data_IF_421919473557
#
_entry.id   IF_421919473557
#
_cell.length_a   1.000
_cell.length_b   1.000
_cell.length_c   1.000
_cell.angle_alpha   90.00
_cell.angle_beta   90.00
_cell.angle_gamma   90.00
#
_symmetry.space_group_name_H-M   'P 1'
#
loop_
_entity.id
_entity.type
_entity.pdbx_description
1 polymer ?
#
# COMPACT_ATOMS: atom_id res chain seq x y z
N UNK A 1 49.08 -44.18 5.30
CA UNK A 1 49.78 -44.57 4.29
C UNK A 1 49.22 -45.03 3.28
N UNK A 2 49.99 -44.44 1.56
CA UNK A 2 49.56 -45.02 0.41
C UNK A 2 47.96 -44.47 -0.35
N UNK A 3 48.26 -43.38 -0.48
CA UNK A 3 47.62 -42.82 -2.37
C UNK A 3 46.70 -44.20 -2.77
N UNK A 4 45.67 -43.47 -3.29
CA UNK A 4 45.04 -43.69 -4.69
C UNK A 4 44.59 -42.92 -5.07
N UNK A 5 44.85 -41.70 -6.26
CA UNK A 5 44.33 -41.82 -7.52
C UNK A 5 43.86 -42.29 -8.35
N UNK A 6 42.80 -42.65 -9.63
CA UNK A 6 43.03 -41.16 -10.64
C UNK A 6 41.45 -41.12 -11.15
N UNK A 7 41.93 -40.20 -12.11
CA UNK A 7 41.01 -39.84 -13.26
C UNK A 7 39.83 -39.50 -13.29
N UNK A 8 40.05 -38.05 -13.77
CA UNK A 8 39.25 -37.04 -14.26
C UNK A 8 39.03 -37.86 -15.94
N UNK A 9 37.57 -37.58 -16.30
CA UNK A 9 37.01 -37.37 -17.41
C UNK A 9 36.37 -36.65 -17.82
N UNK A 10 37.24 -35.38 -18.28
CA UNK A 10 36.49 -34.21 -19.19
C UNK A 10 36.11 -34.82 -20.42
N UNK A 11 34.04 -34.55 -20.26
CA UNK A 11 33.36 -34.36 -21.13
C UNK A 11 32.39 -33.32 -21.76
N UNK A 12 33.11 -32.31 -22.26
CA UNK A 12 32.68 -30.84 -23.13
C UNK A 12 31.31 -31.00 -23.46
N UNK A 13 30.94 -29.91 -23.56
CA UNK A 13 29.50 -29.03 -24.48
C UNK A 13 28.91 -28.28 -23.67
N UNK A 14 28.89 -26.99 -23.73
CA UNK A 14 27.25 -26.33 -23.60
C UNK A 14 27.56 -25.51 -22.43
N UNK A 15 27.86 -23.99 -23.06
CA UNK A 15 27.54 -22.66 -22.16
C UNK A 15 28.78 -22.10 -21.93
N UNK A 16 29.68 -21.56 -22.62
CA UNK A 16 30.55 -20.56 -22.29
C UNK A 16 29.57 -19.07 -22.15
N UNK A 17 28.57 -18.40 -22.30
CA UNK A 17 28.59 -17.36 -22.30
C UNK A 17 27.82 -16.60 -20.81
N UNK A 18 27.76 -17.22 -19.61
CA UNK A 18 27.52 -17.01 -18.02
C UNK A 18 28.54 -16.26 -17.68
N UNK A 19 30.12 -16.65 -18.27
CA UNK A 19 31.19 -16.40 -17.31
C UNK A 19 31.74 -15.51 -17.71
N UNK A 20 31.64 -14.63 -18.34
CA UNK A 20 32.07 -13.22 -19.03
C UNK A 20 31.72 -12.71 -18.42
N UNK A 21 30.24 -12.52 -18.32
CA UNK A 21 29.32 -11.37 -17.80
C UNK A 21 29.48 -11.00 -16.65
N UNK A 22 29.73 -12.09 -15.41
CA UNK A 22 30.47 -11.98 -13.86
C UNK A 22 31.90 -11.62 -13.97
N UNK A 23 32.99 -11.27 -14.84
CA UNK A 23 34.07 -10.61 -15.19
C UNK A 23 34.42 -9.24 -15.62
N UNK A 24 33.27 -8.66 -16.20
CA UNK A 24 32.96 -7.52 -16.87
C UNK A 24 32.53 -6.63 -15.86
N UNK A 25 31.44 -7.13 -14.62
CA UNK A 25 30.77 -6.04 -13.88
C UNK A 25 31.58 -6.13 -12.73
N UNK A 26 33.36 -6.42 -12.60
CA UNK A 26 34.04 -6.62 -11.76
C UNK A 26 34.94 -5.36 -11.93
N UNK A 27 34.83 -4.44 -12.64
CA UNK A 27 35.81 -3.67 -13.81
C UNK A 27 35.47 -2.37 -13.54
N UNK A 28 34.30 -2.30 -13.05
CA UNK A 28 33.75 -0.53 -13.37
C UNK A 28 33.31 0.24 -12.19
N UNK A 29 34.75 0.03 -11.01
CA UNK A 29 34.71 1.05 -9.66
C UNK A 29 35.51 2.41 -10.14
N UNK A 30 34.96 3.56 -9.77
CA UNK A 30 35.56 4.51 -9.99
C UNK A 30 35.39 5.76 -11.64
N UNK A 31 34.45 6.31 -11.23
CA UNK A 31 34.20 7.23 -12.48
C UNK A 31 33.04 8.03 -11.26
N UNK A 32 33.43 9.34 -10.64
CA UNK A 32 32.96 10.51 -10.72
C UNK A 32 31.49 10.54 -11.47
N UNK A 33 29.91 11.18 -10.89
CA UNK A 33 29.48 11.15 -11.86
C UNK A 33 29.48 12.93 -11.72
N UNK A 34 29.06 13.02 -13.19
CA UNK A 34 29.03 14.58 -13.78
C UNK A 34 28.31 15.63 -13.15
N UNK A 35 28.88 16.78 -13.00
CA UNK A 35 27.64 17.74 -12.52
C UNK A 35 26.61 18.16 -13.42
N UNK A 36 25.55 18.19 -12.68
CA UNK A 36 24.07 18.30 -13.24
C UNK A 36 24.27 20.31 -14.14
N UNK A 37 23.87 20.13 -15.14
CA UNK A 37 24.45 21.28 -15.58
C UNK A 37 22.81 21.90 -15.42
N UNK A 38 22.24 23.02 -15.28
CA UNK A 38 20.94 24.16 -15.18
C UNK A 38 21.06 24.33 -16.77
N UNK A 39 20.19 23.23 -17.48
CA UNK A 39 19.51 24.56 -19.06
C UNK A 39 18.80 25.27 -18.41
N UNK A 40 19.02 26.49 -19.05
CA UNK A 40 17.75 27.81 -18.96
C UNK A 40 17.35 26.85 -20.33
N UNK A 41 16.12 26.68 -20.37
CA UNK A 41 14.85 26.34 -21.16
C UNK A 41 13.83 27.41 -20.90
N UNK A 42 13.65 28.49 -22.08
CA UNK A 42 12.30 29.07 -22.28
C UNK A 42 11.40 28.94 -22.29
N UNK A 43 10.03 29.50 -21.53
CA UNK A 43 9.08 29.45 -20.83
C UNK A 43 8.10 29.08 -22.30
N UNK A 44 7.67 27.76 -22.22
CA UNK A 44 6.67 27.16 -22.89
C UNK A 44 5.53 28.04 -22.54
N UNK A 45 4.18 28.61 -23.05
CA UNK A 45 3.00 28.88 -22.04
C UNK A 45 2.41 27.56 -21.52
N UNK A 46 1.99 27.98 -19.88
CA UNK A 46 1.18 27.11 -19.48
C UNK A 46 0.61 26.37 -19.78
N UNK A 47 0.32 25.07 -19.62
CA UNK A 47 -1.01 24.06 -19.98
C UNK A 47 -1.88 24.86 -18.66
N UNK A 48 -3.01 25.11 -18.29
CA UNK A 48 -3.81 25.27 -17.58
C UNK A 48 -3.80 24.17 -16.12
N UNK A 49 -3.81 23.00 -16.59
CA UNK A 49 -3.31 21.86 -15.62
C UNK A 49 -2.11 21.43 -15.30
N UNK A 50 -1.83 21.26 -13.81
CA UNK A 50 -0.73 21.29 -13.86
C UNK A 50 -0.42 19.59 -13.98
N UNK A 51 0.82 19.33 -14.40
CA UNK A 51 1.28 17.76 -15.18
C UNK A 51 1.18 16.47 -13.65
N UNK A 52 0.44 15.67 -13.80
CA UNK A 52 0.46 14.78 -12.48
C UNK A 52 1.67 14.24 -12.70
N UNK A 53 2.73 14.48 -11.75
CA UNK A 53 4.02 14.23 -11.90
C UNK A 53 4.55 14.13 -9.80
N UNK A 54 4.31 13.27 -9.23
CA UNK A 54 4.48 13.13 -7.65
C UNK A 54 5.94 13.46 -8.10
N UNK A 55 6.56 11.95 -8.61
CA UNK A 55 8.07 11.83 -8.37
C UNK A 55 8.75 13.22 -8.65
N UNK A 56 8.27 13.66 -9.53
CA UNK A 56 9.09 15.29 -9.98
C UNK A 56 8.90 16.13 -8.71
N UNK A 57 7.80 16.61 -8.07
CA UNK A 57 7.50 17.03 -7.19
C UNK A 57 8.66 16.67 -6.27
N UNK A 58 8.33 15.15 -5.32
CA UNK A 58 9.44 14.92 -4.71
C UNK A 58 10.81 15.34 -5.09
N UNK A 59 11.05 15.04 -6.31
CA UNK A 59 12.69 15.30 -6.54
C UNK A 59 13.20 16.80 -6.77
N UNK A 60 12.22 17.64 -6.56
CA UNK A 60 12.31 19.48 -6.70
C UNK A 60 12.54 19.47 -5.28
N UNK A 61 11.91 19.10 -4.04
CA UNK A 61 11.54 19.87 -3.12
C UNK A 61 11.92 19.50 -2.08
N UNK A 62 12.79 17.96 -2.06
CA UNK A 62 12.68 17.10 -1.04
C UNK A 62 14.33 17.28 0.05
N UNK A 63 14.18 17.61 1.13
CA UNK A 63 15.96 17.75 1.64
C UNK A 63 16.41 16.45 2.29
N UNK A 64 17.16 15.79 1.79
CA UNK A 64 17.74 14.83 2.27
C UNK A 64 18.37 15.61 3.82
N UNK A 65 17.57 14.47 4.89
CA UNK A 65 18.32 15.03 6.71
C UNK A 65 19.69 13.74 6.72
N UNK A 66 20.43 14.28 7.03
CA UNK A 66 21.85 13.56 7.41
C UNK A 66 22.00 13.44 8.72
N UNK A 67 21.23 13.95 10.08
CA UNK A 67 21.66 13.55 11.59
C UNK A 67 20.90 12.45 12.07
N UNK A 68 20.66 12.39 13.62
CA UNK A 68 20.72 10.87 14.50
C UNK A 68 19.32 11.33 14.68
N UNK A 69 19.01 10.41 15.60
CA UNK A 69 17.26 10.11 16.25
C UNK A 69 17.44 11.24 17.06
N UNK A 70 18.12 12.00 17.66
CA UNK A 70 17.99 13.08 18.73
C UNK A 70 17.25 13.83 18.69
N UNK A 71 16.14 14.16 17.69
CA UNK A 71 15.27 14.81 17.25
C UNK A 71 13.71 14.89 17.89
N UNK A 72 13.72 13.33 17.74
CA UNK A 72 12.62 12.57 18.06
C UNK A 72 11.67 12.91 19.15
N UNK A 73 10.57 13.02 18.72
CA UNK A 73 9.75 13.35 20.01
C UNK A 73 9.08 12.44 20.60
N UNK A 74 8.72 12.14 21.95
CA UNK A 74 8.11 10.80 22.17
C UNK A 74 6.66 11.06 22.23
N UNK A 75 5.64 10.65 22.83
CA UNK A 75 4.01 10.29 22.80
C UNK A 75 3.75 11.60 23.49
N UNK A 76 2.68 12.37 23.18
CA UNK A 76 1.87 12.68 23.76
C UNK A 76 1.09 12.52 24.64
N UNK A 77 0.35 13.23 25.80
CA UNK A 77 -0.66 12.51 26.58
C UNK A 77 -2.01 12.47 25.75
N UNK A 78 -1.85 13.23 24.62
CA UNK A 78 -3.30 12.91 23.59
C UNK A 78 -3.13 11.42 23.08
N UNK A 79 -2.07 11.66 22.16
CA UNK A 79 -1.79 10.26 21.76
C UNK A 79 -1.88 9.11 22.81
N UNK A 80 -1.30 9.17 23.75
CA UNK A 80 -1.60 8.01 24.71
C UNK A 80 -2.70 8.09 25.14
N UNK A 81 -3.65 9.02 25.95
CA UNK A 81 -5.18 8.49 25.74
C UNK A 81 -6.02 8.32 24.63
N UNK A 82 -5.57 8.08 23.72
CA UNK A 82 -6.27 8.03 22.29
C UNK A 82 -5.51 6.27 21.66
N UNK A 83 -4.84 6.12 21.95
CA UNK A 83 -3.85 4.61 22.02
C UNK A 83 -4.19 3.67 22.92
N UNK A 84 -4.39 4.05 23.86
CA UNK A 84 -5.20 3.60 25.26
C UNK A 84 -6.31 2.82 25.22
N UNK A 85 -7.65 4.05 24.52
CA UNK A 85 -8.67 3.37 24.13
C UNK A 85 -8.87 2.45 23.65
N UNK A 86 -8.47 2.34 22.21
CA UNK A 86 -8.23 1.52 21.26
C UNK A 86 -7.81 0.18 21.89
N UNK A 87 -6.62 0.21 22.64
CA UNK A 87 -5.88 -0.85 22.95
C UNK A 87 -6.93 -1.73 23.86
N UNK A 88 -7.55 -1.01 24.62
CA UNK A 88 -8.65 -2.04 25.55
C UNK A 88 -10.06 -2.46 24.16
N UNK A 89 -10.12 -1.86 23.22
CA UNK A 89 -10.97 -2.43 22.39
C UNK A 89 -10.33 -3.48 21.01
N UNK A 90 -8.92 -3.28 21.14
CA UNK A 90 -7.88 -4.68 20.37
C UNK A 90 -7.93 -5.81 21.48
N UNK A 91 -8.20 -5.54 23.14
CA UNK A 91 -8.19 -6.81 23.57
C UNK A 91 -10.09 -7.39 23.83
N UNK A 92 -10.99 -6.80 23.89
CA UNK A 92 -11.95 -7.24 22.96
C UNK A 92 -12.41 -7.83 21.65
N UNK A 93 -11.81 -7.35 20.42
CA UNK A 93 -11.67 -7.62 19.47
C UNK A 93 -11.04 -9.62 19.34
N UNK A 94 -9.23 -9.23 20.76
CA UNK A 94 -9.06 -10.67 20.36
C UNK A 94 -9.96 -11.94 21.10
N UNK A 95 -10.44 -11.30 22.18
CA UNK A 95 -11.26 -12.14 23.27
C UNK A 95 -12.52 -12.91 22.24
N UNK A 96 -12.74 -12.09 21.34
CA UNK A 96 -14.49 -12.33 20.15
C UNK A 96 -13.73 -13.09 18.93
N UNK A 97 -12.30 -12.60 18.42
CA UNK A 97 -11.83 -12.89 17.17
C UNK A 97 -12.37 -11.86 16.48
N UNK A 98 -14.25 -11.44 16.52
CA UNK A 98 -14.32 -10.03 15.24
C UNK A 98 -14.56 -9.16 16.47
N UNK A 99 -14.67 -8.07 16.53
CA UNK A 99 -15.23 -7.04 17.41
C UNK A 99 -16.72 -6.88 16.46
N UNK A 100 -17.16 -6.52 15.84
CA UNK A 100 -18.33 -6.19 15.39
C UNK A 100 -17.92 -5.94 13.94
N UNK A 101 -19.31 -6.57 13.22
CA UNK A 101 -19.96 -6.64 11.54
C UNK A 101 -21.02 -5.94 11.59
N UNK A 102 -21.47 -5.56 10.77
CA UNK A 102 -22.75 -4.93 9.93
C UNK A 102 -23.18 -6.31 8.43
N UNK A 103 -24.22 -6.87 8.79
CA UNK A 103 -24.37 -8.27 7.84
C UNK A 103 -25.01 -7.47 6.59
N UNK A 104 -25.50 -6.64 6.81
CA UNK A 104 -26.86 -5.60 6.03
C UNK A 104 -26.43 -4.51 5.23
N UNK A 105 -24.68 -4.49 5.15
CA UNK A 105 -24.65 -3.36 4.93
C UNK A 105 -23.21 -3.51 3.67
N UNK A 106 -23.42 -4.11 2.29
CA UNK A 106 -22.31 -3.84 1.78
C UNK A 106 -21.26 -2.76 1.66
N UNK A 107 -19.87 -2.97 2.09
CA UNK A 107 -19.04 -1.58 1.77
C UNK A 107 -18.65 -0.99 0.39
N UNK A 108 -19.08 -0.05 0.30
CA UNK A 108 -18.14 1.02 -0.46
C UNK A 108 -18.11 2.17 -0.15
N UNK A 109 -16.93 3.63 -0.76
CA UNK A 109 -16.49 5.02 -0.66
C UNK A 109 -17.69 4.94 0.33
N UNK A 110 -18.77 5.60 0.19
CA UNK A 110 -19.75 6.30 0.53
C UNK A 110 -20.62 5.90 1.45
N UNK A 111 -20.47 4.21 1.56
CA UNK A 111 -21.53 3.55 2.18
C UNK A 111 -21.60 3.30 3.99
N UNK A 112 -20.67 3.71 4.54
CA UNK A 112 -20.50 4.28 6.28
C UNK A 112 -20.94 5.77 6.51
N UNK A 113 -21.04 6.29 7.07
CA UNK A 113 -21.17 7.55 7.77
C UNK A 113 -19.48 7.36 8.53
N UNK A 114 -19.34 9.01 9.60
CA UNK A 114 -18.18 8.60 9.82
C UNK A 114 -18.06 8.26 11.38
N UNK A 115 -17.06 7.70 11.15
CA UNK A 115 -16.71 6.93 12.56
C UNK A 115 -15.57 7.66 13.52
N UNK A 116 -15.35 7.76 14.29
CA UNK A 116 -14.48 8.04 15.56
C UNK A 116 -13.67 7.32 16.39
N UNK A 117 -12.47 7.13 16.44
CA UNK A 117 -11.97 6.88 18.39
C UNK A 117 -12.69 7.51 19.75
N UNK A 118 -11.93 8.66 19.32
CA UNK A 118 -12.22 10.05 20.19
C UNK A 118 -12.31 11.58 19.10
N UNK A 119 -13.86 11.43 18.65
CA UNK A 119 -13.57 12.50 18.04
C UNK A 119 -12.51 14.13 18.32
N UNK A 120 -12.92 14.10 19.56
CA UNK A 120 -12.02 15.45 19.93
C UNK A 120 -10.99 15.41 20.28
N UNK A 121 -10.16 14.14 20.22
CA UNK A 121 -8.70 13.99 20.42
C UNK A 121 -8.09 13.72 18.93
N UNK A 122 -9.01 13.18 18.02
CA UNK A 122 -8.08 12.89 16.91
C UNK A 122 -7.55 13.81 16.13
N UNK A 123 -6.31 14.09 15.10
CA UNK A 123 -5.89 15.23 14.47
C UNK A 123 -6.09 14.27 13.58
N UNK A 124 -5.70 13.08 12.79
CA UNK A 124 -6.23 12.42 11.40
C UNK A 124 -7.15 11.01 11.94
N UNK A 125 -8.48 11.89 11.09
CA UNK A 125 -9.21 11.07 11.23
C UNK A 125 -10.10 10.22 9.94
N UNK A 126 -11.20 9.51 10.17
CA UNK A 126 -11.30 8.21 8.80
C UNK A 126 -11.68 7.31 9.51
N UNK A 127 -12.56 6.32 9.32
CA UNK A 127 -12.14 4.73 9.90
C UNK A 127 -13.48 4.01 8.66
N UNK A 128 -12.87 2.35 8.26
CA UNK A 128 -13.51 1.90 7.36
C UNK A 128 -14.76 2.18 7.25
N UNK A 129 -15.49 1.99 8.30
CA UNK A 129 -17.38 2.03 9.17
C UNK A 129 -17.72 3.00 9.94
N UNK A 130 -18.38 3.16 10.77
CA UNK A 130 -19.02 3.96 11.80
C UNK A 130 -18.83 3.89 13.15
N UNK A 131 -17.50 2.91 13.22
CA UNK A 131 -16.46 2.47 14.59
C UNK A 131 -15.92 2.23 14.13
N UNK A 132 -15.02 1.96 15.55
CA UNK A 132 -13.11 1.59 15.41
C UNK A 132 -13.71 0.13 15.48
N UNK A 133 -12.52 -0.71 14.47
CA UNK A 133 -12.19 -2.17 14.38
C UNK A 133 -13.61 -2.85 13.93
N UNK A 134 -15.02 -2.27 13.75
CA UNK A 134 -16.00 -3.25 12.75
C UNK A 134 -15.60 -3.13 11.68
N UNK A 135 -15.61 -4.43 11.34
CA UNK A 135 -15.68 -4.38 9.90
C UNK A 135 -16.52 -4.92 8.86
N UNK A 136 -16.53 -4.00 8.02
CA UNK A 136 -17.54 -3.82 6.67
C UNK A 136 -17.63 -5.60 5.89
N UNK A 137 -18.70 -5.79 5.03
CA UNK A 137 -18.61 -6.72 4.59
C UNK A 137 -18.34 -6.33 2.92
N UNK A 138 -17.57 -7.53 1.36
CA UNK A 138 -17.17 -6.81 0.78
C UNK A 138 -17.88 -8.10 -0.15
N UNK A 139 -19.01 -8.13 -0.64
CA UNK A 139 -19.54 -9.22 -1.20
C UNK A 139 -19.05 -9.25 -2.84
N UNK A 140 -18.45 -8.40 -3.35
CA UNK A 140 -18.55 -8.08 -4.67
C UNK A 140 -16.89 -9.47 -5.02
N UNK A 141 -16.12 -9.59 -4.07
CA UNK A 141 -15.46 -10.75 -3.96
C UNK A 141 -16.08 -12.13 -4.17
N UNK A 142 -17.09 -12.23 -3.40
CA UNK A 142 -17.64 -13.52 -3.23
C UNK A 142 -18.78 -13.52 -2.35
N UNK A 143 -19.64 -14.19 -2.28
CA UNK A 143 -21.32 -13.85 -1.09
C UNK A 143 -20.98 -14.93 -0.46
N UNK A 144 -20.54 -16.35 -1.07
CA UNK A 144 -20.51 -17.52 -0.22
C UNK A 144 -19.02 -17.20 1.02
N UNK A 145 -18.29 -16.57 0.58
CA UNK A 145 -17.30 -16.28 1.55
C UNK A 145 -17.49 -15.36 2.47
N UNK A 146 -18.16 -14.46 2.26
CA UNK A 146 -18.99 -13.44 3.14
C UNK A 146 -19.91 -14.11 4.34
N UNK A 147 -20.38 -15.00 3.56
CA UNK A 147 -21.44 -15.89 4.20
C UNK A 147 -20.99 -16.81 5.48
N UNK A 148 -19.84 -17.86 5.12
CA UNK A 148 -19.02 -18.91 5.47
C UNK A 148 -18.09 -18.16 7.07
N UNK A 149 -18.37 -16.87 6.46
CA UNK A 149 -17.10 -15.89 7.17
C UNK A 149 -17.55 -15.34 8.63
N UNK A 150 -19.14 -14.56 7.77
CA UNK A 150 -20.17 -14.41 9.07
C UNK A 150 -20.63 -15.03 10.51
N UNK A 151 -20.46 -16.83 9.54
CA UNK A 151 -21.46 -17.75 10.57
C UNK A 151 -20.48 -18.19 10.79
N UNK A 152 -19.11 -18.05 11.07
CA UNK A 152 -18.15 -18.57 11.72
C UNK A 152 -17.75 -17.80 12.89
N UNK A 153 -18.03 -16.31 12.94
CA UNK A 153 -18.21 -15.80 14.08
C UNK A 153 -19.51 -15.12 14.80
N UNK A 154 -20.26 -16.21 14.09
CA UNK A 154 -22.02 -16.43 14.72
C UNK A 154 -22.69 -15.03 14.44
N UNK A 155 -22.35 -14.65 13.41
CA UNK A 155 -23.25 -13.45 12.85
C UNK A 155 -24.57 -14.33 11.81
N UNK A 156 -25.31 -13.71 11.74
CA UNK A 156 -26.33 -14.13 10.58
C UNK A 156 -26.24 -13.35 9.18
N UNK A 157 -25.88 -13.99 8.51
CA UNK A 157 -26.54 -13.31 6.86
C UNK A 157 -27.57 -12.42 6.65
N UNK A 158 -27.25 -11.24 5.88
CA UNK A 158 -28.50 -10.27 5.44
C UNK A 158 -29.26 -11.56 4.52
N UNK A 159 -30.42 -11.69 4.28
CA UNK A 159 -31.15 -12.74 3.19
C UNK A 159 -30.85 -11.33 1.83
N UNK A 160 -31.58 -10.30 1.92
CA UNK A 160 -31.05 -9.22 1.17
C UNK A 160 -30.27 -9.52 0.29
N UNK A 161 -29.00 -9.26 1.02
CA UNK A 161 -27.55 -9.08 0.22
C UNK A 161 -27.03 -10.15 -0.13
N UNK A 162 -27.63 -11.50 0.10
CA UNK A 162 -27.11 -13.17 -0.25
C UNK A 162 -28.17 -12.80 -1.50
N UNK A 163 -29.21 -12.46 -1.58
CA UNK A 163 -30.32 -12.30 -2.86
C UNK A 163 -29.55 -11.44 -3.92
N UNK A 164 -29.54 -10.20 -3.77
CA UNK A 164 -28.26 -9.01 -4.50
C UNK A 164 -27.56 -9.80 -5.34
N UNK A 165 -26.46 -10.40 -4.48
CA UNK A 165 -25.10 -10.63 -4.81
C UNK A 165 -25.11 -12.43 -5.56
N UNK A 166 -26.14 -12.94 -5.26
CA UNK A 166 -26.80 -14.38 -5.64
C UNK A 166 -27.33 -13.87 -7.08
N UNK A 167 -28.34 -13.23 -7.15
CA UNK A 167 -29.36 -13.01 -8.27
C UNK A 167 -29.27 -11.95 -9.64
N UNK A 168 -28.53 -11.25 -8.91
CA UNK A 168 -28.44 -9.51 -9.48
C UNK A 168 -27.08 -9.32 -10.23
N UNK A 169 -26.22 -9.00 -9.00
CA UNK A 169 -25.38 -8.60 -9.11
C UNK A 169 -24.01 -10.01 -9.02
N UNK A 170 -23.52 -10.21 -10.45
CA UNK A 170 -22.59 -10.94 -10.07
C UNK A 170 -21.13 -10.87 -9.64
N UNK A 171 -20.94 -11.97 -8.78
CA UNK A 171 -19.15 -11.50 -8.24
C UNK A 171 -18.54 -11.94 -8.58
N UNK A 172 -17.31 -11.37 -8.20
CA UNK A 172 -15.87 -12.64 -8.85
C UNK A 172 -15.55 -13.73 -8.75
N UNK A 173 -15.92 -14.27 -7.79
CA UNK A 173 -15.90 -15.80 -7.26
C UNK A 173 -16.71 -16.45 -7.96
N UNK A 174 -17.65 -15.93 -8.49
CA UNK A 174 -18.94 -16.33 -9.46
C UNK A 174 -18.18 -16.57 -10.88
N UNK A 175 -18.06 -15.68 -11.08
CA UNK A 175 -16.89 -15.24 -12.13
C UNK A 175 -15.83 -16.21 -12.86
N UNK A 176 -14.98 -16.62 -11.62
CA UNK A 176 -14.13 -17.41 -11.94
C UNK A 176 -14.49 -18.71 -11.88
N UNK A 177 -15.27 -19.60 -11.04
CA UNK A 177 -15.55 -20.44 -11.02
C UNK A 177 -16.52 -21.19 -12.13
N UNK A 178 -17.22 -19.93 -13.02
CA UNK A 178 -17.96 -20.80 -14.44
C UNK A 178 -17.03 -20.52 -15.18
N UNK A 179 -15.65 -20.07 -15.16
CA UNK A 179 -14.75 -20.45 -16.63
C UNK A 179 -13.75 -21.06 -15.87
N UNK A 180 -13.51 -21.82 -15.09
CA UNK A 180 -12.45 -22.46 -14.20
C UNK A 180 -12.67 -24.04 -15.06
N UNK A 181 -11.87 -24.52 -15.29
CA UNK A 181 -11.65 -26.20 -16.16
C UNK A 181 -11.89 -26.85 -15.20
N UNK A 182 -12.48 -28.33 -15.62
CA UNK A 182 -11.88 -29.51 -14.43
C UNK A 182 -10.55 -29.93 -14.14
N UNK A 183 -9.44 -29.66 -14.75
CA UNK A 183 -8.36 -29.49 -14.29
C UNK A 183 -7.68 -28.29 -13.21
N UNK A 184 -8.10 -27.27 -13.57
CA UNK A 184 -8.17 -26.12 -12.54
C UNK A 184 -8.42 -26.19 -11.24
N UNK A 185 -9.71 -27.15 -11.22
CA UNK A 185 -10.02 -27.46 -10.14
C UNK A 185 -10.01 -28.29 -9.32
N UNK A 186 -9.14 -29.79 -10.39
CA UNK A 186 -8.39 -30.67 -9.52
C UNK A 186 -7.32 -30.40 -9.00
N UNK A 187 -6.33 -29.81 -9.57
CA UNK A 187 -5.00 -28.85 -9.20
C UNK A 187 -5.81 -28.12 -7.54
N UNK A 188 -6.17 -27.69 -7.60
CA UNK A 188 -6.70 -26.66 -6.27
C UNK A 188 -7.29 -27.73 -5.44
N UNK A 189 -8.16 -28.46 -5.66
CA UNK A 189 -8.41 -29.62 -4.71
C UNK A 189 -7.15 -30.65 -3.71
N UNK A 190 -6.13 -30.67 -5.08
CA UNK A 190 -5.34 -31.82 -5.00
C UNK A 190 -4.40 -30.46 -4.38
N UNK A 191 -4.27 -29.42 -3.67
CA UNK A 191 -3.07 -27.88 -2.89
C UNK A 191 -2.09 -28.12 -3.93
N UNK A 192 -2.37 -28.80 -5.32
CA UNK A 192 -0.69 -27.71 -6.28
C UNK A 192 -0.74 -26.64 -6.84
N UNK A 193 -1.65 -26.02 -6.67
CA UNK A 193 -2.15 -24.69 -6.71
C UNK A 193 -3.04 -23.84 -5.17
N UNK A 194 -2.58 -22.94 -4.66
CA UNK A 194 -2.72 -22.75 -3.29
C UNK A 194 -3.02 -21.18 -2.83
N UNK A 195 -4.48 -20.93 -2.70
CA UNK A 195 -4.55 -19.67 -2.01
C UNK A 195 -4.60 -18.46 -3.07
N UNK A 196 -4.80 -19.11 -4.18
CA UNK A 196 -5.42 -17.65 -5.60
C UNK A 196 -6.54 -17.03 -5.51
N UNK A 197 -6.40 -15.75 -5.68
CA UNK A 197 -7.61 -14.72 -5.64
C UNK A 197 -8.56 -15.29 -6.47
N UNK A 198 -9.47 -16.24 -5.78
CA UNK A 198 -10.51 -16.48 -6.43
C UNK A 198 -11.63 -16.45 -5.63
N UNK A 199 -11.94 -15.87 -4.06
CA UNK A 199 -12.59 -16.08 -3.20
C UNK A 199 -12.25 -14.27 -2.51
N UNK A 200 -11.47 -13.50 -2.75
CA UNK A 200 -11.17 -12.27 -1.83
C UNK A 200 -10.69 -11.42 -3.35
N UNK A 201 -10.39 -10.49 -2.67
CA UNK A 201 -9.64 -9.06 -4.18
C UNK A 201 -8.33 -9.66 -4.22
N UNK A 202 -8.19 -9.09 -5.33
CA UNK A 202 -6.62 -9.51 -5.57
C UNK A 202 -5.51 -8.49 -4.94
N UNK A 203 -5.69 -7.72 -4.83
CA UNK A 203 -4.63 -6.86 -3.89
C UNK A 203 -3.55 -6.64 -4.93
N UNK A 204 -2.10 -6.31 -4.68
CA UNK A 204 -0.87 -6.00 -5.34
C UNK A 204 -1.40 -4.50 -6.33
N UNK A 205 -1.59 -3.43 -5.76
CA UNK A 205 -2.34 -2.57 -5.95
C UNK A 205 -1.88 -1.17 -5.21
N UNK A 206 -0.92 -0.33 -5.32
CA UNK A 206 -1.13 1.08 -4.98
C UNK A 206 -1.33 1.74 -5.85
N UNK A 207 -2.54 2.61 -5.08
CA UNK A 207 -2.73 3.87 -5.53
C UNK A 207 -1.88 4.82 -5.23
N UNK A 208 -1.27 5.80 -6.09
CA UNK A 208 -0.58 7.00 -5.50
C UNK A 208 -1.51 8.01 -5.02
N UNK A 209 -1.53 7.83 -3.38
CA UNK A 209 -2.55 8.13 -2.54
C UNK A 209 -1.88 9.57 -2.31
N UNK A 210 -0.42 9.99 -2.59
CA UNK A 210 -0.18 11.25 -2.47
C UNK A 210 -0.80 12.18 -3.57
N UNK A 211 -1.16 12.10 -4.71
CA UNK A 211 -2.33 12.96 -6.06
C UNK A 211 -2.87 13.27 -5.10
N UNK A 212 -4.02 12.75 -4.06
CA UNK A 212 -4.84 13.77 -3.33
C UNK A 212 -4.10 14.82 -2.63
N UNK A 213 -3.26 14.72 -1.78
CA UNK A 213 -2.81 15.96 -1.25
C UNK A 213 -2.16 16.62 -1.47
N UNK A 214 -1.02 16.62 -2.64
CA UNK A 214 -0.57 17.21 -4.09
C UNK A 214 -1.61 18.04 -4.82
N UNK A 215 -2.45 17.41 -5.58
CA UNK A 215 -3.42 18.11 -6.59
C UNK A 215 -4.48 18.30 -6.16
N UNK A 216 -5.09 18.04 -4.97
CA UNK A 216 -6.55 17.69 -4.96
C UNK A 216 -7.37 17.49 -5.99
N UNK A 217 -8.73 16.49 -5.35
CA UNK A 217 -9.23 15.32 -6.60
C UNK A 217 -9.87 16.53 -7.44
N UNK A 218 -10.25 17.81 -7.78
CA UNK A 218 -10.84 18.18 -8.88
C UNK A 218 -9.93 18.04 -9.79
N UNK A 219 -8.25 18.64 -9.71
CA UNK A 219 -7.57 18.69 -10.49
C UNK A 219 -7.29 17.10 -11.43
N UNK A 220 -7.22 15.93 -10.23
CA UNK A 220 -7.41 14.40 -10.79
C UNK A 220 -8.10 14.21 -11.99
N UNK A 221 -9.79 14.81 -11.56
CA UNK A 221 -10.65 14.60 -12.25
C UNK A 221 -10.26 15.17 -13.52
N UNK A 222 -10.17 16.71 -13.93
CA UNK A 222 -9.88 16.81 -14.92
C UNK A 222 -8.60 15.95 -15.78
N UNK A 223 -7.97 15.66 -14.94
CA UNK A 223 -6.97 14.71 -15.71
C UNK A 223 -7.53 13.66 -16.49
N UNK A 224 -8.28 13.20 -15.87
CA UNK A 224 -9.01 11.62 -15.91
C UNK A 224 -10.02 12.02 -16.98
N UNK A 225 -10.70 13.42 -16.89
CA UNK A 225 -11.71 13.96 -18.08
C UNK A 225 -11.23 14.28 -19.20
N UNK A 226 -9.74 14.73 -19.47
CA UNK A 226 -8.94 14.53 -20.74
C UNK A 226 -8.41 13.32 -21.10
N UNK A 227 -8.44 12.03 -20.39
CA UNK A 227 -7.83 10.97 -21.02
C UNK A 227 -9.23 10.36 -21.62
N UNK A 228 -9.95 10.74 -20.92
CA UNK A 228 -11.42 10.76 -22.15
C UNK A 228 -11.88 11.44 -23.41
N UNK A 229 -11.41 12.36 -23.21
CA UNK A 229 -11.57 13.25 -24.69
C UNK A 229 -10.79 13.12 -25.44
N UNK A 230 -9.41 13.03 -25.05
CA UNK A 230 -8.05 13.53 -26.17
C UNK A 230 -7.14 12.05 -26.17
N UNK A 231 -7.28 11.43 -24.93
CA UNK A 231 -6.08 10.04 -24.89
C UNK A 231 -6.74 8.72 -25.58
N UNK A 232 -8.19 8.42 -25.35
CA UNK A 232 -9.13 7.66 -25.49
C UNK A 232 -9.94 7.53 -26.44
N UNK A 233 -9.61 8.23 -27.59
CA UNK A 233 -10.49 8.14 -29.16
C UNK A 233 -9.97 7.80 -29.84
N UNK A 234 -10.75 7.22 -30.98
CA UNK A 234 -10.29 6.67 -32.04
C UNK A 234 -11.39 5.13 -32.20
N UNK A 235 -10.63 4.15 -32.63
CA UNK A 235 -11.76 2.98 -32.96
C UNK A 235 -11.90 2.33 -31.65
N UNK A 236 -13.43 2.08 -31.69
CA UNK A 236 -14.15 1.74 -30.72
C UNK A 236 -13.81 0.11 -30.53
N UNK A 237 -12.32 -0.62 -30.37
CA UNK A 237 -12.34 -2.20 -29.97
C UNK A 237 -12.62 -2.05 -28.14
N UNK A 238 -12.81 -3.53 -27.95
CA UNK A 238 -13.18 -4.20 -26.75
C UNK A 238 -11.99 -3.31 -25.33
N UNK A 239 -10.40 -3.45 -26.17
CA UNK A 239 -9.63 -2.72 -24.95
C UNK A 239 -9.75 -1.42 -24.69
N UNK A 240 -10.34 -0.41 -25.89
CA UNK A 240 -10.26 1.16 -25.67
C UNK A 240 -12.35 0.98 -24.88
N UNK A 241 -13.04 0.54 -26.05
CA UNK A 241 -14.25 0.40 -24.70
C UNK A 241 -13.81 0.01 -23.04
N UNK A 242 -13.21 -1.14 -22.82
CA UNK A 242 -13.00 -1.09 -21.12
C UNK A 242 -12.24 0.00 -20.59
N UNK A 243 -11.02 0.19 -21.34
CA UNK A 243 -10.60 0.94 -20.65
C UNK A 243 -11.15 3.14 -20.48
N UNK A 244 -12.19 3.08 -21.47
CA UNK A 244 -12.69 4.01 -21.20
C UNK A 244 -13.86 4.07 -19.95
N UNK A 245 -14.51 2.97 -19.95
CA UNK A 245 -15.59 2.56 -18.38
C UNK A 245 -14.51 2.73 -17.22
N UNK A 246 -13.45 1.96 -17.72
CA UNK A 246 -12.48 2.15 -16.25
C UNK A 246 -12.22 3.35 -15.81
N UNK A 247 -12.09 4.28 -16.91
CA UNK A 247 -11.27 5.48 -16.18
C UNK A 247 -12.88 6.88 -15.91
N UNK A 248 -13.93 6.37 -16.60
CA UNK A 248 -15.25 6.65 -16.24
C UNK A 248 -15.74 6.33 -14.69
N UNK A 249 -15.26 4.99 -14.14
CA UNK A 249 -15.63 4.41 -12.65
C UNK A 249 -14.31 5.25 -12.09
N UNK A 250 -13.09 5.53 -12.57
CA UNK A 250 -12.37 6.11 -11.38
C UNK A 250 -12.75 7.49 -11.24
N UNK A 251 -13.12 8.27 -12.46
CA UNK A 251 -14.19 9.55 -12.02
C UNK A 251 -15.39 9.57 -10.76
N UNK A 252 -15.92 8.40 -11.15
CA UNK A 252 -17.31 8.51 -10.22
C UNK A 252 -16.34 8.40 -8.88
N UNK A 253 -14.91 7.07 -8.27
CA UNK A 253 -15.27 6.88 -7.45
C UNK A 253 -14.22 8.34 -6.59
N UNK A 254 -13.37 9.26 -7.43
CA UNK A 254 -13.26 10.40 -6.89
C UNK A 254 -14.19 11.57 -6.46
N UNK A 255 -15.06 11.09 -7.11
CA UNK A 255 -15.99 11.99 -6.53
C UNK A 255 -16.77 11.16 -5.17
N UNK A 256 -16.95 10.43 -4.88
CA UNK A 256 -17.45 9.89 -3.77
C UNK A 256 -16.07 9.48 -2.96
N UNK A 257 -14.87 9.74 -2.83
CA UNK A 257 -13.87 10.12 -2.33
C UNK A 257 -13.88 11.46 -1.83
N UNK A 258 -14.55 12.82 -2.63
CA UNK A 258 -14.84 14.22 -1.99
C UNK A 258 -16.15 13.77 -1.06
N UNK A 259 -17.44 12.97 -1.35
CA UNK A 259 -18.65 13.11 -0.78
C UNK A 259 -17.71 12.53 0.74
N UNK A 260 -17.09 11.48 0.79
CA UNK A 260 -16.69 10.34 1.85
C UNK A 260 -15.62 11.80 3.05
N UNK A 261 -14.78 12.90 2.48
CA UNK A 261 -14.13 13.45 2.99
C UNK A 261 -15.21 14.27 3.75
N UNK A 262 -15.97 15.01 2.86
CA UNK A 262 -17.19 15.71 3.33
C UNK A 262 -17.74 15.52 4.64
N UNK A 263 -18.15 14.26 4.69
CA UNK A 263 -19.10 13.42 5.87
C UNK A 263 -18.38 13.54 7.33
N UNK A 264 -17.10 13.86 6.94
CA UNK A 264 -15.97 14.56 7.98
C UNK A 264 -15.05 15.97 8.43
N UNK A 265 -16.54 16.56 7.67
CA UNK A 265 -15.97 17.97 7.35
C UNK A 265 -14.71 18.43 6.66
N UNK A 266 -14.06 17.31 5.89
CA UNK A 266 -13.60 18.20 4.69
C UNK A 266 -13.61 18.13 3.55
N UNK A 267 -12.82 19.25 2.77
CA UNK A 267 -12.70 19.59 1.64
C UNK A 267 -11.52 19.10 0.95
N UNK A 268 -11.29 17.85 0.00
CA UNK A 268 -10.29 17.56 -0.64
C UNK A 268 -10.43 17.90 -1.81
N UNK A 269 -11.00 18.81 -2.70
CA UNK A 269 -11.34 19.29 -4.04
C UNK A 269 -9.92 19.93 -3.87
N UNK A 270 -9.86 20.55 -3.45
CA UNK A 270 -8.23 21.31 -3.39
C UNK A 270 -7.31 20.60 -2.83
N UNK A 271 -5.38 20.89 -3.44
CA UNK A 271 -4.58 20.30 -2.58
C UNK A 271 -4.21 20.85 -1.05
N UNK A 272 -3.44 20.19 -0.41
CA UNK A 272 -3.35 20.41 0.77
C UNK A 272 -2.27 21.76 1.51
N UNK A 273 -2.56 22.74 2.32
CA UNK A 273 -2.43 24.01 2.44
C UNK A 273 -1.28 23.47 3.83
N UNK A 274 -0.96 22.13 4.51
CA UNK A 274 -0.70 22.20 5.70
C UNK A 274 -0.39 20.86 5.93
N UNK A 275 0.62 20.32 6.47
CA UNK A 275 1.07 19.09 6.82
C UNK A 275 0.10 18.20 7.28
N UNK A 276 -0.76 18.54 8.49
CA UNK A 276 -1.89 17.72 8.57
C UNK A 276 -2.92 17.25 7.52
N UNK A 277 -3.18 18.45 6.38
CA UNK A 277 -4.16 18.33 5.31
C UNK A 277 -3.20 17.58 4.41
N UNK A 278 -1.69 17.31 4.74
CA UNK A 278 -0.87 16.50 3.72
C UNK A 278 -0.90 15.17 4.48
N UNK A 279 -1.22 14.80 5.44
CA UNK A 279 -1.55 13.40 6.24
C UNK A 279 -2.98 13.09 5.95
N UNK A 280 -3.96 14.14 6.20
CA UNK A 280 -5.32 13.81 5.92
C UNK A 280 -5.67 13.42 4.52
N UNK A 281 -4.87 14.30 3.62
CA UNK A 281 -5.74 13.78 2.17
C UNK A 281 -4.92 12.83 1.91
N UNK A 282 -4.06 12.67 2.02
CA UNK A 282 -3.33 11.11 1.74
C UNK A 282 -3.84 10.01 2.53
N UNK A 283 -3.95 9.87 3.39
CA UNK A 283 -4.82 9.06 4.33
C UNK A 283 -6.73 8.89 3.99
N UNK A 284 -6.96 9.89 3.48
CA UNK A 284 -8.77 9.78 2.52
C UNK A 284 -8.26 9.30 1.67
N UNK A 285 -7.05 8.72 0.62
CA UNK A 285 -7.18 8.56 -0.76
C UNK A 285 -6.65 6.81 -0.65
N UNK A 286 -6.16 6.51 1.03
CA UNK A 286 -6.05 5.34 1.15
C UNK A 286 -7.11 4.97 1.52
N UNK A 287 -7.83 5.19 2.25
CA UNK A 287 -9.53 4.96 3.21
C UNK A 287 -10.43 4.51 1.93
N UNK A 288 -10.51 5.46 0.82
CA UNK A 288 -11.49 4.97 0.28
C UNK A 288 -10.90 3.67 -0.92
N UNK A 289 -10.10 3.26 -0.86
CA UNK A 289 -9.03 2.26 -1.39
C UNK A 289 -9.98 1.14 -0.34
N UNK A 290 -9.75 1.06 0.85
CA UNK A 290 -9.88 0.24 1.84
C UNK A 290 -11.29 0.28 2.31
N UNK A 291 -11.72 1.24 2.08
CA UNK A 291 -13.44 1.00 2.13
C UNK A 291 -14.25 -0.02 1.00
N UNK A 292 -13.76 0.19 0.13
CA UNK A 292 -14.03 -0.35 -1.75
C UNK A 292 -13.92 -1.66 -1.75
N UNK A 293 -12.10 -2.06 -1.32
CA UNK A 293 -11.49 -3.65 -1.69
C UNK A 293 -11.14 -3.79 -0.20
N UNK A 294 -10.98 -5.20 -0.53
CA UNK A 294 -10.18 -6.06 0.20
C UNK A 294 -9.32 -7.02 0.15
N UNK A 295 -8.46 -6.29 -1.09
CA UNK A 295 -7.10 -6.76 -1.61
C UNK A 295 -6.24 -7.64 -0.61
N UNK A 296 -5.86 -8.92 -0.34
CA UNK A 296 -4.84 -9.70 0.38
C UNK A 296 -3.81 -8.52 0.68
N UNK A 297 -3.41 -7.27 -0.17
CA UNK A 297 -2.29 -6.49 0.40
C UNK A 297 -2.81 -5.36 -0.31
N UNK A 298 -3.04 -4.41 0.78
CA UNK A 298 -3.54 -2.98 0.13
C UNK A 298 -2.33 -2.17 0.93
N UNK A 299 -1.35 -1.97 0.50
CA UNK A 299 0.10 -1.22 0.68
C UNK A 299 -0.80 0.36 0.32
N UNK A 300 0.48 0.90 1.27
CA UNK A 300 0.49 2.64 1.59
C UNK A 300 0.79 3.01 -0.04
N UNK A 301 2.31 2.20 -0.41
CA UNK A 301 3.41 3.06 -0.85
C UNK A 301 4.39 3.25 -0.20
N UNK A 302 4.86 4.80 -0.70
CA UNK A 302 6.16 5.46 -0.73
C UNK A 302 5.71 6.78 -0.50
N UNK A 303 5.93 7.30 1.22
CA UNK A 303 4.80 8.49 1.39
C UNK A 303 6.09 9.06 2.13
N UNK A 304 6.85 8.92 3.11
CA UNK A 304 7.81 9.17 3.65
C UNK A 304 8.80 10.25 3.58
N UNK A 305 8.94 10.72 2.57
CA UNK A 305 9.79 12.08 1.63
C UNK A 305 8.85 12.68 1.15
N UNK A 306 7.54 12.38 0.92
CA UNK A 306 6.61 13.34 0.36
C UNK A 306 5.95 13.87 1.35
N UNK A 307 5.46 13.20 2.61
CA UNK A 307 5.29 13.97 4.22
C UNK A 307 6.16 15.08 4.42
N UNK A 308 7.93 14.43 4.49
CA UNK A 308 8.69 15.36 5.36
C UNK A 308 8.98 16.72 4.46
N UNK A 309 8.00 17.03 3.02
CA UNK A 309 8.37 18.06 2.61
C UNK A 309 7.22 19.30 2.90
N UNK A 310 6.09 18.48 3.57
CA UNK A 310 5.02 19.46 4.23
C UNK A 310 5.28 19.72 5.70
N UNK A 311 5.67 19.01 6.29
CA UNK A 311 6.60 18.78 7.59
C UNK A 311 7.69 19.77 7.69
N UNK A 312 8.75 19.86 7.10
CA UNK A 312 9.75 21.31 7.01
C UNK A 312 9.43 22.48 6.64
N UNK A 313 8.20 22.50 5.58
CA UNK A 313 7.71 23.87 5.34
C UNK A 313 6.96 24.29 6.34
N UNK A 314 6.16 23.45 7.42
CA UNK A 314 5.18 23.93 8.38
C UNK A 314 6.30 24.24 9.59
N UNK A 315 7.43 23.63 9.48
CA UNK A 315 8.24 23.48 10.80
C UNK A 315 8.82 24.95 10.65
N UNK A 316 9.22 25.33 9.54
CA UNK A 316 10.58 26.11 8.78
C UNK A 316 9.33 27.35 9.32
N UNK A 317 8.00 27.29 9.03
CA UNK A 317 6.93 28.43 9.24
C UNK A 317 6.81 28.44 10.97
N UNK A 318 7.42 27.90 11.44
CA UNK A 318 6.55 27.93 12.83
C UNK A 318 5.66 27.85 13.23
N UNK A 319 4.61 27.15 12.53
CA UNK A 319 3.20 26.33 12.39
C UNK A 319 2.95 25.13 13.31
N UNK A 320 4.24 24.14 13.23
CA UNK A 320 3.90 23.12 13.98
C UNK A 320 5.58 23.23 14.82
N UNK A 321 5.65 22.91 15.91
CA UNK A 321 6.44 21.86 16.77
C UNK A 321 6.97 20.73 16.02
N UNK A 322 8.21 20.06 16.16
CA UNK A 322 8.80 18.55 16.25
C UNK A 322 7.32 17.67 16.60
N UNK A 323 7.35 17.93 18.32
CA UNK A 323 6.14 17.23 18.84
C UNK A 323 4.62 16.51 17.98
N UNK A 324 4.26 18.11 17.60
CA UNK A 324 3.25 18.13 16.59
C UNK A 324 3.21 17.05 15.67
N UNK A 325 4.61 17.18 14.87
CA UNK A 325 4.85 16.13 13.89
C UNK A 325 4.43 14.80 13.82
N UNK A 326 5.19 14.58 15.05
CA UNK A 326 4.95 13.14 15.98
C UNK A 326 3.80 12.87 15.85
N UNK A 327 2.64 13.52 15.91
CA UNK A 327 1.66 13.62 16.81
C UNK A 327 0.67 13.00 15.47
N UNK A 328 0.88 13.92 14.47
CA UNK A 328 0.70 13.69 12.95
C UNK A 328 0.70 12.53 12.38
N UNK A 329 1.66 11.95 12.16
CA UNK A 329 2.19 10.57 12.14
C UNK A 329 1.77 9.61 13.02
N UNK A 330 1.44 9.78 14.38
CA UNK A 330 0.84 8.58 15.56
C UNK A 330 -0.23 8.29 15.01
N UNK A 331 -1.22 9.49 15.13
CA UNK A 331 -2.48 9.33 14.15
C UNK A 331 -2.87 8.57 13.31
N UNK A 332 -1.93 8.80 12.40
CA UNK A 332 -2.28 8.08 10.98
C UNK A 332 -1.52 7.07 11.00
N UNK A 333 -0.66 6.28 11.86
CA UNK A 333 -0.42 4.96 11.66
C UNK A 333 -1.37 4.07 12.70
N UNK A 334 -2.11 5.04 13.69
CA UNK A 334 -2.98 4.61 15.19
C UNK A 334 -3.81 3.93 13.57
N UNK A 335 -4.12 4.58 12.83
CA UNK A 335 -5.09 4.38 11.66
C UNK A 335 -5.10 3.29 10.76
N UNK A 336 -3.31 3.31 10.56
CA UNK A 336 -3.01 1.83 10.11
C UNK A 336 -3.45 0.95 10.64
N UNK A 337 -2.92 0.80 11.79
CA UNK A 337 -3.02 -0.21 12.59
C UNK A 337 -3.89 -1.20 12.62
N UNK A 338 -5.22 -0.09 12.11
CA UNK A 338 -6.99 -0.82 12.70
C UNK A 338 -7.90 -0.71 11.57
N UNK A 339 -6.91 -1.21 10.25
CA UNK A 339 -7.41 -1.70 9.30
C UNK A 339 -7.69 -3.23 9.09
N UNK A 340 -8.67 -3.52 9.23
CA UNK A 340 -9.32 -4.80 9.09
C UNK A 340 -9.74 -4.90 7.90
N UNK A 341 -9.64 -5.79 7.38
CA UNK A 341 -10.22 -7.23 5.90
C UNK A 341 -10.89 -8.03 6.44
N UNK A 342 -12.57 -8.15 6.20
CA UNK A 342 -13.29 -9.21 6.35
C UNK A 342 -12.80 -10.04 7.65
N UNK A 343 -13.35 -11.56 7.76
CA UNK A 343 -13.12 -12.11 9.00
C UNK A 343 -11.97 -13.12 9.22
N UNK A 344 -11.22 -13.01 7.71
CA UNK A 344 -10.41 -14.50 7.24
C UNK A 344 -9.30 -13.63 6.88
N UNK A 345 -8.45 -12.78 6.70
CA UNK A 345 -7.47 -12.03 6.35
C UNK A 345 -6.79 -10.84 6.82
N UNK A 346 -5.46 -10.96 7.62
CA UNK A 346 -4.30 -10.23 8.00
C UNK A 346 -4.69 -9.00 6.46
N UNK A 347 -4.59 -7.65 6.68
CA UNK A 347 -4.37 -6.61 6.13
C UNK A 347 -2.73 -6.25 6.04
N UNK A 348 -1.68 -6.67 4.98
CA UNK A 348 -0.37 -6.17 4.97
C UNK A 348 -0.59 -4.70 4.02
N UNK A 349 -0.35 -3.88 5.19
CA UNK A 349 -0.10 -2.60 4.92
C UNK A 349 1.62 -1.75 5.01
N UNK A 350 1.83 -2.11 3.39
CA UNK A 350 3.02 -1.79 3.55
C UNK A 350 3.34 -0.59 3.43
N UNK A 351 4.37 -0.20 3.86
CA UNK A 351 5.15 1.68 3.98
C UNK A 351 6.61 1.22 3.58
N UNK A 352 6.91 1.61 2.48
CA UNK A 352 8.42 1.58 2.12
C UNK A 352 8.82 2.89 2.86
N UNK A 353 9.77 3.10 3.58
CA UNK A 353 10.70 4.16 4.09
C UNK A 353 12.22 4.07 3.50
N UNK A 354 12.37 5.22 2.45
CA UNK A 354 13.94 5.17 2.10
C UNK A 354 14.61 6.43 2.73
N UNK A 355 14.01 7.47 3.30
CA UNK A 355 14.11 8.74 3.45
C UNK A 355 14.59 8.86 5.03
N UNK A 356 15.28 9.69 5.63
CA UNK A 356 15.95 9.66 7.02
C UNK A 356 15.13 10.26 7.85
N UNK A 357 13.91 11.05 7.63
CA UNK A 357 12.87 11.32 9.36
C UNK A 357 12.76 9.65 9.53
N UNK A 358 12.78 9.67 10.58
CA UNK A 358 12.54 8.46 11.08
C UNK A 358 11.05 8.30 11.97
N UNK A 359 10.25 9.41 11.56
CA UNK A 359 8.65 9.89 12.42
C UNK A 359 7.96 8.75 12.45
N UNK A 360 7.81 7.49 10.89
CA UNK A 360 7.65 6.55 11.06
C UNK A 360 8.22 5.16 11.79
N UNK A 361 9.55 5.18 11.81
CA UNK A 361 9.43 3.98 12.33
C UNK A 361 9.46 4.88 14.45
N UNK A 362 9.34 5.63 14.67
CA UNK A 362 9.37 6.29 16.28
C UNK A 362 8.27 5.68 16.25
N UNK A 363 7.14 5.39 15.23
CA UNK A 363 5.69 4.61 15.78
C UNK A 363 5.91 3.82 17.21
N UNK A 364 6.78 2.75 16.32
CA UNK A 364 7.25 1.26 16.95
C UNK A 364 7.59 1.67 18.70
N UNK A 365 7.68 2.52 18.73
CA UNK A 365 8.15 3.39 20.28
C UNK A 365 7.19 4.01 21.47
N UNK A 366 6.28 4.70 20.42
CA UNK A 366 5.81 5.71 20.88
C UNK A 366 4.15 4.86 21.21
N UNK A 367 4.05 4.13 20.17
CA UNK A 367 2.43 3.28 20.06
C UNK A 367 3.22 1.58 20.53
N UNK A 368 4.11 1.31 20.93
CA UNK A 368 4.54 -0.17 20.37
C UNK A 368 4.95 -0.80 19.60
N UNK A 369 5.58 -2.52 19.65
CA UNK A 369 5.65 -2.64 18.27
C UNK A 369 4.53 -3.11 17.92
N UNK A 370 4.35 -3.01 16.28
CA UNK A 370 3.23 -3.78 15.67
C UNK A 370 3.57 -4.22 14.12
N UNK A 371 2.96 -5.42 14.11
CA UNK A 371 2.99 -6.16 12.67
C UNK A 371 2.15 -5.01 11.62
N UNK A 372 1.40 -4.13 11.85
CA UNK A 372 1.17 -3.09 10.75
C UNK A 372 1.42 -1.76 11.11
N UNK A 373 1.34 -0.87 10.13
CA UNK A 373 1.80 -0.78 9.40
C UNK A 373 3.24 -2.00 9.07
N UNK A 374 3.08 -2.83 7.83
CA UNK A 374 4.44 -3.38 7.46
C UNK A 374 5.35 -2.21 7.23
N UNK A 375 6.24 -2.09 8.36
CA UNK A 375 7.46 -0.99 7.73
C UNK A 375 8.63 -1.60 7.35
N UNK A 376 8.79 -0.97 5.73
CA UNK A 376 9.61 -1.68 4.87
C UNK A 376 10.92 0.00 4.76
N UNK A 377 11.76 -0.61 5.14
CA UNK A 377 13.33 -0.07 4.95
C UNK A 377 14.12 -0.62 3.81
N UNK A 378 13.80 0.56 2.68
CA UNK A 378 14.77 0.29 1.47
C UNK A 378 16.01 0.92 1.91
N UNK A 379 16.98 -0.13 2.18
CA UNK A 379 17.99 0.15 2.33
C UNK A 379 19.36 -0.02 1.56
N UNK A 380 19.75 0.79 1.30
CA UNK A 380 21.12 1.22 0.52
C UNK A 380 22.74 1.19 1.90
N UNK A 381 23.84 0.96 1.08
CA UNK A 381 25.26 1.21 1.86
C UNK A 381 25.76 3.10 2.29
N UNK A 382 24.62 3.36 1.49
CA UNK A 382 24.70 5.03 1.13
C UNK A 382 23.93 5.37 2.36
N UNK A 383 23.06 4.79 2.88
CA UNK A 383 21.98 5.57 3.94
C UNK A 383 23.20 5.85 5.39
N UNK A 384 22.96 7.34 5.90
CA UNK A 384 23.01 7.79 6.66
C UNK A 384 23.59 6.98 8.22
N UNK A 385 24.88 7.21 8.60
CA UNK A 385 25.22 6.33 9.78
C UNK A 385 23.82 6.34 10.85
N UNK A 386 23.81 7.94 11.65
CA UNK A 386 22.64 7.79 12.61
C UNK A 386 21.00 7.08 12.21
N UNK A 387 20.56 6.84 10.79
CA UNK A 387 19.27 6.39 10.26
C UNK A 387 19.75 4.42 10.25
N UNK A 388 21.35 4.20 9.97
CA UNK A 388 21.23 2.77 9.93
C UNK A 388 21.48 2.23 11.27
N UNK A 389 21.96 3.33 12.68
CA UNK A 389 21.90 2.22 14.17
C UNK A 389 20.45 3.10 14.26
N UNK A 390 19.80 3.82 14.18
CA UNK A 390 18.43 3.74 14.70
C UNK A 390 17.74 2.41 13.92
N UNK A 391 17.75 2.39 12.60
CA UNK A 391 17.00 1.20 12.22
C UNK A 391 17.59 0.07 13.38
N UNK A 392 18.89 -0.19 13.23
CA UNK A 392 19.29 -1.10 13.91
C UNK A 392 18.82 -1.44 15.44
N UNK A 393 18.43 -0.21 16.31
CA UNK A 393 18.21 -0.07 17.15
C UNK A 393 16.93 -0.86 17.40
N UNK A 394 15.70 0.19 16.45
CA UNK A 394 14.48 -0.67 16.01
C UNK A 394 13.96 -1.91 16.01
N UNK A 395 14.94 -2.69 14.76
CA UNK A 395 14.92 -4.18 14.88
C UNK A 395 15.32 -4.57 15.94
N UNK A 396 16.21 -4.42 17.10
CA UNK A 396 17.06 -4.98 18.38
C UNK A 396 15.19 -5.13 19.04
N UNK A 397 14.99 -4.14 18.97
CA UNK A 397 13.57 -3.62 20.54
C UNK A 397 12.19 -4.23 20.09
N UNK A 398 12.00 -3.96 18.54
CA UNK A 398 10.76 -4.03 18.02
C UNK A 398 10.63 -5.19 17.54
N UNK A 399 11.31 -6.15 16.72
CA UNK A 399 11.37 -7.28 15.47
C UNK A 399 10.32 -6.69 14.83
N UNK A 400 9.78 -5.51 14.26
CA UNK A 400 8.99 -4.98 14.00
C UNK A 400 8.79 -4.22 12.20
N UNK A 401 10.23 -4.14 11.43
CA UNK A 401 10.76 -3.93 10.44
C UNK A 401 11.22 -4.61 9.45
N UNK A 402 11.12 -4.60 8.25
CA UNK A 402 11.87 -5.61 7.54
C UNK A 402 12.53 -4.54 6.44
N UNK A 403 13.63 -5.24 5.41
CA UNK A 403 13.97 -4.78 4.86
C UNK A 403 14.76 -5.16 3.50
N UNK A 404 14.50 -4.06 2.26
CA UNK A 404 14.45 -4.33 1.21
C UNK A 404 15.88 -3.82 0.42
N UNK A 405 16.12 -3.94 -0.35
CA UNK A 405 17.85 -4.17 -1.43
C UNK A 405 17.11 -3.14 -2.42
N UNK A 406 17.38 -1.65 -1.90
CA UNK A 406 17.42 -0.42 -3.05
C UNK A 406 18.64 -0.32 -3.87
N UNK A 407 19.72 -0.51 -3.10
CA UNK A 407 20.64 -0.46 -4.59
C UNK A 407 20.48 -1.40 -5.33
N UNK A 408 20.04 -2.66 -5.58
CA UNK A 408 19.09 -3.23 -6.70
C UNK A 408 18.26 -2.79 -6.85
N UNK A 409 17.21 -2.49 -6.75
CA UNK A 409 15.80 -1.93 -7.04
C UNK A 409 15.54 -0.60 -8.22
N UNK A 410 16.21 0.31 -7.26
CA UNK A 410 16.38 1.30 -7.65
C UNK A 410 16.91 1.66 -9.00
N UNK A 411 17.49 0.27 -9.70
CA UNK A 411 18.11 0.39 -11.08
C UNK A 411 16.70 -0.60 -11.63
N UNK A 412 15.99 -0.62 -11.40
CA UNK A 412 15.21 -1.45 -11.87
C UNK A 412 13.70 -0.52 -12.06
N UNK A 413 13.79 0.00 -11.12
CA UNK A 413 12.22 1.08 -11.40
C UNK A 413 12.69 2.65 -10.40
N UNK A 414 13.64 2.76 -10.56
CA UNK A 414 14.36 4.17 -10.40
C UNK A 414 13.98 5.04 -9.26
N UNK A 415 13.84 5.87 -9.26
CA UNK A 415 14.01 6.50 -7.24
C UNK A 415 12.56 6.45 -6.76
N UNK A 416 11.13 6.48 -7.36
CA UNK A 416 9.82 6.25 -7.07
C UNK A 416 9.12 5.34 -6.86
N UNK A 417 9.49 4.43 -6.74
CA UNK A 417 8.94 2.88 -6.03
C UNK A 417 8.17 2.70 -4.85
N UNK A 418 7.26 1.75 -4.76
CA UNK A 418 7.14 1.32 -3.58
C UNK A 418 7.06 -0.58 -3.53
N UNK A 419 6.88 -0.86 -2.18
CA UNK A 419 7.01 -2.24 -1.94
C UNK A 419 5.49 -2.55 -1.93
N UNK A 420 5.00 -3.60 -2.16
CA UNK A 420 3.18 -4.20 -2.58
C UNK A 420 3.62 -5.53 -1.55
N UNK A 421 3.00 -5.80 -0.81
CA UNK A 421 2.73 -7.04 0.24
C UNK A 421 3.85 -6.94 0.89
N UNK A 422 4.45 -8.13 1.01
CA UNK A 422 6.32 -8.48 1.50
C UNK A 422 7.24 -7.81 0.64
N UNK A 423 7.32 -8.27 -0.94
CA UNK A 423 8.42 -7.83 -1.42
C UNK A 423 8.44 -7.80 -3.01
N UNK A 424 7.61 -6.89 -3.35
CA UNK A 424 7.23 -6.67 -4.84
C UNK A 424 7.29 -5.11 -4.64
N UNK A 425 8.42 -4.94 -5.76
CA UNK A 425 8.38 -3.37 -6.03
C UNK A 425 7.70 -3.38 -7.29
N UNK A 426 6.71 -1.52 -6.84
CA UNK A 426 6.44 -1.25 -8.71
C UNK A 426 6.33 -0.04 -8.37
N UNK A 427 6.78 0.68 -9.45
CA UNK A 427 6.09 1.77 -9.29
C UNK A 427 5.12 3.04 -9.64
N UNK A 428 5.33 3.48 -8.25
CA UNK A 428 3.81 3.90 -7.49
C UNK A 428 3.21 4.81 -8.35
N UNK A 429 1.63 4.35 -9.03
CA UNK A 429 0.58 4.93 -9.93
C UNK A 429 1.21 4.59 -11.19
N UNK A 430 2.16 4.10 -11.12
CA UNK A 430 2.29 3.51 -12.93
C UNK A 430 2.37 2.41 -13.60
N UNK A 431 2.91 1.18 -12.16
CA UNK A 431 2.60 0.01 -12.39
C UNK A 431 1.39 -0.79 -11.47
N UNK A 432 1.09 -1.74 -11.91
CA UNK A 432 0.18 -2.68 -10.94
C UNK A 432 0.45 -4.44 -10.98
N UNK A 433 0.17 -4.98 -10.20
CA UNK A 433 0.65 -6.64 -10.58
C UNK A 433 -0.58 -7.71 -10.09
N UNK A 434 -0.75 -8.49 -11.07
CA UNK A 434 -2.05 -9.58 -11.13
C UNK A 434 -1.50 -10.57 -10.03
N UNK A 435 -1.66 -10.50 -8.71
CA UNK A 435 -1.38 -11.44 -8.07
C UNK A 435 -1.93 -12.85 -8.34
N UNK A 436 -0.94 -13.83 -8.10
CA UNK A 436 -1.07 -14.75 -8.60
C UNK A 436 -0.51 -16.10 -7.30
N UNK A 437 -0.82 -15.93 -6.40
CA UNK A 437 -0.21 -16.67 -4.58
C UNK A 437 0.90 -17.43 -4.98
N UNK A 438 0.30 -19.02 -4.97
CA UNK A 438 1.69 -19.27 -4.71
C UNK A 438 1.34 -21.22 -6.11
N UNK A 439 2.29 -21.58 -6.23
CA UNK A 439 2.43 -23.32 -6.68
C UNK A 439 3.18 -24.02 -6.12
N UNK A 440 2.72 -25.23 -5.48
CA UNK A 440 3.41 -25.68 -4.45
C UNK A 440 4.21 -26.81 -5.11
N UNK A 441 5.53 -26.56 -5.51
CA UNK A 441 6.33 -26.94 -6.18
C UNK A 441 7.04 -28.57 -5.42
N UNK A 442 7.37 -28.53 -4.19
CA UNK A 442 7.49 -29.99 -3.88
C UNK A 442 6.43 -30.98 -4.11
N UNK A 443 5.39 -30.92 -4.06
CA UNK A 443 4.26 -31.82 -4.25
C UNK A 443 4.09 -31.90 -5.92
N UNK A 444 4.35 -30.52 -6.68
CA UNK A 444 4.32 -31.00 -8.06
C UNK A 444 5.64 -32.46 -8.21
N UNK A 445 6.76 -32.11 -7.58
CA UNK A 445 7.48 -33.17 -7.83
C UNK A 445 6.82 -34.22 -7.15
N UNK A 446 6.33 -34.75 -6.45
CA UNK A 446 6.15 -35.77 -5.78
C UNK A 446 4.46 -36.17 -6.83
N UNK A 447 4.46 -35.66 -7.49
CA UNK A 447 3.14 -36.06 -8.71
C UNK A 447 3.75 -36.66 -10.08
N UNK A 448 5.25 -36.01 -10.50
CA UNK A 448 6.28 -36.44 -11.34
C UNK A 448 6.64 -37.95 -10.81
N UNK A 449 7.24 -37.96 -9.67
CA UNK A 449 7.57 -39.21 -9.00
C UNK A 449 6.42 -40.40 -8.97
N UNK A 450 5.29 -40.19 -8.75
CA UNK A 450 4.07 -41.08 -8.64
C UNK A 450 3.04 -41.62 -10.04
N UNK A 451 3.49 -41.02 -11.03
CA UNK A 451 2.90 -41.02 -12.42
C UNK A 451 1.40 -40.65 -11.97
#
# INVERSE_FOLDING_TARGET
MCRVQPRMLLGAAGSTRALSAAAEAARLEESPLPPIARSSQSAKSPSPVPTIDVAKFIAENFTAYQGDASFLATTTPRTQRLWSELEHLIHKEQEKGVLDVDPSKPSTITAFGPGYIDQALEKIVGLQTDAPLKRAIKPLGGINMVKAALEAYGYTPDPHVEELYTKVRKTHNSGVFDTYTAEMRAARKASLLTGLPDGYGRGRIIGDYRRVALYGVDALIADKKKDLKHNLVGVMDEERIRLREEVSDQIRALNELKQMAASYGHDVSKPAQSAQEAVQWLYYGYLGAVKEQDGAAMSMGRIDAFLDIFFERDLAANRITEAEAQELIDDFVIKLRIVRQGPVSAVDVTLAAACNKILILQTLYNLGPAPEPNLTVLWTANHPQGFKEFCARVSLDTSSIQYENDAMMSKLFGSDYGIACCVSAMNIGKDMQFFGARANLPKLLLYVMNE
#
